data_IF_274018107405
#
_entry.id   IF_274018107405
#
_cell.length_a   1.000
_cell.length_b   1.000
_cell.length_c   1.000
_cell.angle_alpha   90.00
_cell.angle_beta   90.00
_cell.angle_gamma   90.00
#
_symmetry.space_group_name_H-M   'P 1'
#
loop_
_entity.id
_entity.type
_entity.pdbx_description
1 polymer ?
#
# COMPACT_ATOMS: atom_id res chain seq x y z
N UNK A 1 12.56 -23.42 3.56
CA UNK A 1 12.89 -21.85 4.08
C UNK A 1 13.39 -20.96 4.01
N UNK A 2 13.42 -19.87 3.82
CA UNK A 2 14.44 -18.77 3.70
C UNK A 2 15.60 -18.59 4.71
N UNK A 3 15.56 -19.01 5.73
CA UNK A 3 16.99 -18.70 6.73
C UNK A 3 16.59 -17.40 7.27
N UNK A 4 15.68 -16.98 7.46
CA UNK A 4 15.29 -15.52 8.46
C UNK A 4 15.72 -15.34 9.48
N UNK A 5 16.96 -14.44 9.93
CA UNK A 5 17.36 -14.81 11.33
C UNK A 5 16.18 -14.14 12.28
N UNK A 6 16.05 -14.15 13.20
CA UNK A 6 15.06 -13.94 14.25
C UNK A 6 14.96 -12.80 14.89
N UNK A 7 15.85 -11.60 14.66
CA UNK A 7 15.90 -10.41 14.31
C UNK A 7 15.53 -9.55 13.42
N UNK A 8 15.22 -10.26 12.12
CA UNK A 8 14.47 -9.60 10.84
C UNK A 8 13.16 -10.15 10.95
N UNK A 9 12.47 -9.07 10.58
CA UNK A 9 10.49 -9.19 10.20
C UNK A 9 10.71 -8.97 8.24
N UNK A 10 9.98 -10.55 7.58
CA UNK A 10 9.65 -9.88 6.12
C UNK A 10 8.64 -9.17 6.26
N UNK A 11 8.79 -8.27 5.75
CA UNK A 11 7.55 -7.20 5.41
C UNK A 11 6.45 -7.49 4.15
N UNK A 12 6.99 -7.91 3.13
CA UNK A 12 6.20 -8.09 2.13
C UNK A 12 6.84 -9.22 1.57
N UNK A 13 6.05 -9.80 0.43
CA UNK A 13 5.93 -10.85 -0.49
C UNK A 13 5.38 -9.50 -2.25
N UNK A 14 6.63 -10.03 -2.79
CA UNK A 14 5.70 -9.16 -3.97
C UNK A 14 5.53 -10.37 -5.09
N UNK A 15 4.77 -10.98 -5.61
CA UNK A 15 4.59 -11.92 -6.65
C UNK A 15 4.93 -10.86 -8.20
N UNK A 16 5.82 -11.89 -9.19
CA UNK A 16 6.02 -11.48 -10.40
C UNK A 16 5.44 -12.45 -11.09
N UNK A 17 4.68 -12.37 -12.03
CA UNK A 17 3.97 -13.74 -12.84
C UNK A 17 3.55 -12.60 -14.69
N UNK A 18 3.44 -13.72 -15.67
CA UNK A 18 2.65 -13.24 -16.88
C UNK A 18 1.25 -13.09 -16.30
N UNK A 19 0.34 -12.01 -16.78
CA UNK A 19 -1.02 -11.11 -16.59
C UNK A 19 -1.58 -12.21 -17.99
N UNK A 20 -2.28 -12.76 -17.90
CA UNK A 20 -3.50 -13.86 -19.01
C UNK A 20 -4.82 -13.32 -18.86
N UNK A 21 -5.48 -12.08 -18.16
CA UNK A 21 -6.80 -12.06 -18.17
C UNK A 21 -7.16 -10.24 -19.04
N UNK A 22 -7.58 -10.00 -19.04
CA UNK A 22 -8.30 -8.95 -19.82
C UNK A 22 -7.36 -7.63 -19.41
N UNK A 23 -7.42 -7.05 -18.57
CA UNK A 23 -7.18 -6.08 -17.71
C UNK A 23 -7.15 -5.47 -16.72
N UNK A 24 -6.13 -4.45 -15.83
CA UNK A 24 -6.29 -4.69 -14.60
C UNK A 24 -7.53 -3.64 -14.19
N UNK A 25 -8.14 -3.44 -12.81
CA UNK A 25 -9.11 -2.54 -12.39
C UNK A 25 -8.33 -1.37 -11.57
N UNK A 26 -8.41 -0.43 -11.29
CA UNK A 26 -7.88 0.42 -9.88
C UNK A 26 -8.75 0.09 -8.68
N UNK A 27 -7.77 0.11 -7.73
CA UNK A 27 -8.47 -0.26 -6.45
C UNK A 27 -8.69 0.72 -6.00
N UNK A 28 -10.13 1.09 -5.47
CA UNK A 28 -10.75 1.88 -4.92
C UNK A 28 -9.82 2.79 -3.59
N UNK A 29 -9.89 4.00 -3.43
CA UNK A 29 -9.04 4.90 -3.09
C UNK A 29 -9.92 5.70 -1.82
N UNK A 30 -9.25 6.23 -0.70
CA UNK A 30 -10.25 7.13 0.46
C UNK A 30 -10.21 8.51 -0.91
N UNK A 31 -10.58 9.50 -0.35
CA UNK A 31 -10.47 10.46 -1.03
C UNK A 31 -9.21 11.30 -0.57
N UNK A 32 -8.98 12.27 -1.18
CA UNK A 32 -7.82 12.72 -0.89
C UNK A 32 -7.48 13.36 0.51
N UNK A 33 -8.82 14.61 0.14
CA UNK A 33 -9.05 15.37 1.10
C UNK A 33 -9.45 15.08 2.68
N UNK A 34 -9.70 13.63 2.69
CA UNK A 34 -10.16 12.73 3.92
C UNK A 34 -9.33 12.35 4.63
N UNK A 35 -7.25 12.52 4.10
CA UNK A 35 -6.82 11.51 4.38
C UNK A 35 -5.17 12.65 4.69
N UNK A 36 -5.63 13.67 3.72
CA UNK A 36 -4.52 14.63 3.77
C UNK A 36 -4.69 15.82 5.18
N UNK A 37 -3.76 16.30 5.63
CA UNK A 37 -3.80 17.30 6.41
C UNK A 37 -2.61 18.18 5.73
N UNK A 38 -3.21 19.60 6.64
CA UNK A 38 -2.97 20.81 6.07
C UNK A 38 -2.39 21.78 7.35
N UNK A 39 -1.08 22.25 6.96
CA UNK A 39 0.15 22.89 7.85
C UNK A 39 0.58 22.03 9.33
N UNK A 40 -0.67 20.90 9.84
CA UNK A 40 -0.66 20.45 10.87
C UNK A 40 -1.38 18.95 10.82
N UNK A 41 -0.80 18.02 11.27
CA UNK A 41 -1.12 16.46 11.20
C UNK A 41 -1.83 16.58 12.38
N UNK A 42 -2.90 16.07 11.28
CA UNK A 42 -4.48 15.54 12.30
C UNK A 42 -5.36 16.73 11.61
N UNK A 43 -4.88 18.03 11.45
CA UNK A 43 -5.58 18.87 10.98
C UNK A 43 -6.46 19.58 9.51
N UNK A 44 -7.88 19.00 9.30
CA UNK A 44 -8.49 19.17 7.72
C UNK A 44 -8.39 20.20 7.08
N UNK A 45 -8.68 20.32 5.86
CA UNK A 45 -9.00 21.54 5.38
C UNK A 45 -10.95 20.87 5.05
N UNK A 46 -12.12 21.93 5.41
CA UNK A 46 -13.03 21.90 5.30
C UNK A 46 -13.26 22.22 3.20
#
# INVERSE_FOLDING_TARGET
MLGIPEHVTQAALLPVAYFKGDDFSPAVRIPAKELTYWETWGERQE
#
